data_IF_722797228998
#
_entry.id   IF_722797228998
#
_cell.length_a   1.000
_cell.length_b   1.000
_cell.length_c   1.000
_cell.angle_alpha   90.00
_cell.angle_beta   90.00
_cell.angle_gamma   90.00
#
_symmetry.space_group_name_H-M   'P 1'
#
loop_
_entity.id
_entity.type
_entity.pdbx_description
1 polymer ?
#
# COMPACT_ATOMS: atom_id res chain seq x y z
N UNK A 1 6.23 -3.84 -4.05
CA UNK A 1 6.20 -5.05 -4.26
C UNK A 1 6.73 -5.20 -6.36
N UNK A 2 7.63 -5.82 -6.95
CA UNK A 2 7.22 -6.28 -8.40
C UNK A 2 6.88 -7.37 -9.17
N UNK A 3 6.32 -6.63 -10.15
CA UNK A 3 5.02 -8.11 -10.70
C UNK A 3 5.27 -7.45 -12.19
N UNK A 4 5.77 -8.86 -13.09
CA UNK A 4 6.05 -9.23 -13.87
C UNK A 4 5.15 -8.41 -15.29
N UNK A 5 5.06 -7.99 -16.31
CA UNK A 5 3.91 -6.91 -16.84
C UNK A 5 2.62 -7.85 -17.83
N UNK A 6 2.79 -8.91 -17.39
CA UNK A 6 2.08 -10.61 -18.23
C UNK A 6 0.82 -10.77 -17.08
N UNK A 7 1.24 -10.94 -16.19
CA UNK A 7 0.16 -10.48 -14.87
C UNK A 7 0.03 -9.54 -13.97
N UNK A 8 0.45 -8.43 -14.36
CA UNK A 8 0.30 -7.06 -13.60
C UNK A 8 -1.39 -6.94 -13.26
N UNK A 9 -1.95 -6.45 -13.85
CA UNK A 9 -2.75 -6.41 -13.44
C UNK A 9 -3.80 -7.39 -12.98
N UNK A 10 -3.75 -8.71 -13.35
CA UNK A 10 -4.71 -9.98 -12.33
C UNK A 10 -4.24 -10.33 -11.50
N UNK A 11 -2.69 -9.91 -11.00
CA UNK A 11 -2.38 -9.67 -9.59
C UNK A 11 -3.03 -8.53 -8.55
N UNK A 12 -2.87 -7.58 -9.10
CA UNK A 12 -3.58 -6.26 -8.55
C UNK A 12 -5.11 -6.53 -7.92
N UNK A 13 -5.83 -7.13 -9.34
CA UNK A 13 -6.93 -7.73 -8.83
C UNK A 13 -7.25 -8.70 -7.64
N UNK A 14 -6.28 -9.50 -7.57
CA UNK A 14 -6.39 -11.02 -6.79
C UNK A 14 -5.91 -10.09 -4.84
N UNK A 15 -5.14 -9.51 -5.28
CA UNK A 15 -4.62 -8.35 -4.12
C UNK A 15 -5.59 -7.48 -3.51
N UNK A 16 -6.24 -6.94 -4.08
CA UNK A 16 -7.14 -5.87 -4.00
C UNK A 16 -8.54 -6.50 -2.95
N UNK A 17 -9.00 -8.04 -3.97
CA UNK A 17 -9.71 -8.90 -3.34
C UNK A 17 -9.36 -9.55 -1.85
N UNK A 18 -8.15 -9.63 -1.89
CA UNK A 18 -7.61 -10.49 -0.33
C UNK A 18 -7.18 -8.88 0.57
N UNK A 19 -6.97 -7.73 0.26
CA UNK A 19 -6.80 -6.90 0.75
C UNK A 19 -8.38 -6.48 1.56
N UNK A 20 -9.27 -6.20 0.64
CA UNK A 20 -10.52 -6.07 1.31
C UNK A 20 -11.41 -7.17 2.30
N UNK A 21 -10.60 -8.01 2.34
CA UNK A 21 -11.08 -9.35 3.57
C UNK A 21 -10.59 -8.93 4.80
N UNK A 22 -9.66 -7.74 4.95
CA UNK A 22 -9.04 -7.47 6.24
C UNK A 22 -10.04 -7.04 7.00
N UNK A 23 -9.78 -6.86 8.24
CA UNK A 23 -10.93 -6.59 8.98
C UNK A 23 -10.01 -5.22 9.87
N UNK A 24 -10.18 -3.88 9.94
CA UNK A 24 -9.47 -3.09 10.50
C UNK A 24 -10.38 -3.10 11.81
N UNK A 25 -9.45 -2.87 13.34
CA UNK A 25 -10.41 -2.51 14.62
C UNK A 25 -9.31 -2.93 15.50
N UNK A 26 -9.61 -2.95 16.73
CA UNK A 26 -9.18 -3.41 18.52
C UNK A 26 -8.50 -4.51 18.13
N UNK A 27 -7.34 -4.90 18.37
CA UNK A 27 -5.95 -6.33 18.20
C UNK A 27 -6.98 -7.10 19.31
N UNK A 28 -7.60 -6.70 20.21
CA UNK A 28 -8.51 -7.49 21.29
C UNK A 28 -9.66 -8.37 20.99
N UNK A 29 -10.18 -8.25 19.46
CA UNK A 29 -11.47 -8.08 19.35
C UNK A 29 -11.48 -9.55 18.46
N UNK A 30 -12.33 -10.69 18.31
CA UNK A 30 -12.51 -11.77 17.33
C UNK A 30 -12.26 -11.27 16.19
N UNK A 31 -11.11 -11.96 14.91
CA UNK A 31 -11.42 -11.66 13.74
C UNK A 31 -10.86 -10.55 13.07
N UNK A 32 -10.32 -9.38 14.08
CA UNK A 32 -9.74 -8.40 13.57
C UNK A 32 -8.35 -8.85 12.79
N UNK A 33 -8.13 -8.07 11.93
CA UNK A 33 -6.59 -8.61 11.24
C UNK A 33 -6.04 -8.16 11.33
N UNK A 34 -6.17 -6.39 11.45
CA UNK A 34 -5.44 -5.11 10.95
C UNK A 34 -5.47 -4.15 12.16
N UNK A 35 -4.42 -3.86 13.44
CA UNK A 35 -4.81 -2.74 14.65
C UNK A 35 -4.38 -1.72 14.00
N UNK A 36 -4.75 -0.66 14.56
CA UNK A 36 -3.68 0.88 14.40
C UNK A 36 -2.24 0.89 14.10
N UNK A 37 -1.99 2.05 13.36
CA UNK A 37 -0.36 2.10 13.60
C UNK A 37 0.48 2.37 14.87
N UNK A 38 1.38 2.62 15.33
CA UNK A 38 1.82 2.88 16.80
C UNK A 38 1.90 4.52 16.85
N UNK A 39 1.92 4.82 16.34
CA UNK A 39 1.55 6.72 16.29
C UNK A 39 1.31 7.65 14.92
N UNK A 40 0.92 8.94 15.59
CA UNK A 40 0.74 9.49 14.24
C UNK A 40 1.80 9.72 13.12
N UNK A 41 2.89 9.77 13.80
CA UNK A 41 4.18 9.78 13.21
C UNK A 41 4.19 9.00 11.94
N UNK A 42 3.98 7.57 12.12
CA UNK A 42 3.80 6.85 11.20
C UNK A 42 2.50 6.74 10.39
N UNK A 43 1.33 7.40 10.80
CA UNK A 43 0.29 7.58 9.71
C UNK A 43 1.00 8.59 8.82
N UNK A 44 1.37 9.89 9.24
CA UNK A 44 1.31 11.22 8.74
C UNK A 44 2.52 10.08 7.20
N UNK A 45 3.62 9.51 7.57
CA UNK A 45 4.48 8.90 6.63
C UNK A 45 3.91 8.12 5.50
N UNK A 46 3.06 7.22 6.05
CA UNK A 46 2.14 6.45 5.24
C UNK A 46 1.04 7.71 4.18
N UNK A 47 1.19 8.72 4.51
CA UNK A 47 0.17 9.79 3.52
C UNK A 47 1.21 10.07 2.76
N UNK A 48 2.20 10.71 3.59
CA UNK A 48 3.29 11.35 2.97
C UNK A 48 3.86 10.32 1.73
N UNK A 49 4.19 9.05 1.84
CA UNK A 49 4.69 8.02 0.64
C UNK A 49 3.27 7.88 -0.48
N UNK A 50 2.22 7.97 0.01
CA UNK A 50 1.43 8.02 -1.09
C UNK A 50 0.90 8.81 -1.94
N UNK A 51 0.93 10.23 -1.11
CA UNK A 51 1.11 11.69 -1.83
C UNK A 51 2.20 11.78 -3.39
N UNK A 52 3.75 11.12 -2.54
CA UNK A 52 4.51 11.36 -3.18
C UNK A 52 4.32 10.71 -4.22
N UNK A 53 3.94 9.19 -4.19
CA UNK A 53 4.25 8.20 -5.06
C UNK A 53 2.73 8.50 -6.40
N UNK A 54 1.32 9.63 -5.62
CA UNK A 54 0.52 9.96 -6.54
C UNK A 54 0.66 11.07 -7.60
N UNK A 55 1.32 12.15 -6.74
CA UNK A 55 2.09 13.24 -7.67
C UNK A 55 3.38 12.95 -8.98
N UNK A 56 4.05 11.54 -8.92
CA UNK A 56 4.27 10.76 -9.17
C UNK A 56 3.89 9.91 -10.68
N UNK A 57 2.93 10.16 -10.70
CA UNK A 57 1.15 9.28 -11.89
C UNK A 57 1.22 7.50 -10.73
N UNK A 58 1.31 7.19 -9.56
CA UNK A 58 1.00 6.04 -9.07
C UNK A 58 -0.83 6.39 -9.25
N UNK A 59 -2.01 5.41 -8.84
CA UNK A 59 -2.92 5.67 -8.63
C UNK A 59 -3.13 4.63 -6.95
N UNK A 60 -3.95 4.94 -6.45
CA UNK A 60 -4.85 4.18 -5.24
C UNK A 60 -5.56 3.23 -5.84
N UNK A 61 -5.62 2.35 -5.66
CA UNK A 61 -6.03 1.49 -6.03
C UNK A 61 -7.31 0.63 -5.00
N UNK A 62 -7.06 0.71 -4.01
CA UNK A 62 -8.07 0.70 -2.93
C UNK A 62 -6.97 1.47 -1.41
N UNK A 63 -7.99 1.43 -0.31
CA UNK A 63 -7.73 1.88 0.85
C UNK A 63 -7.26 4.06 0.71
N UNK A 64 -6.08 4.37 0.98
CA UNK A 64 -5.51 5.28 1.36
C UNK A 64 -5.57 6.48 2.00
N UNK A 65 -6.61 6.23 3.23
CA UNK A 65 -6.78 6.39 4.52
C UNK A 65 -6.62 7.08 5.66
N UNK A 66 -6.33 7.66 6.03
CA UNK A 66 -6.11 7.99 7.94
C UNK A 66 -7.60 7.57 8.22
N UNK A 67 -8.09 6.75 9.65
CA UNK A 67 -9.22 6.57 10.29
C UNK A 67 -9.41 7.26 11.72
N UNK A 68 -10.13 6.99 12.62
CA UNK A 68 -9.91 7.68 13.71
C UNK A 68 -8.67 7.54 14.37
N UNK A 69 -8.07 8.10 15.24
CA UNK A 69 -6.60 7.48 15.79
C UNK A 69 -5.68 6.78 14.92
N UNK A 70 -4.80 6.34 15.48
CA UNK A 70 -3.19 5.71 14.42
C UNK A 70 -3.95 4.83 13.52
N UNK A 71 -4.93 4.56 13.42
CA UNK A 71 -5.73 3.35 12.37
C UNK A 71 -5.02 4.16 10.49
N UNK A 72 -5.55 3.06 10.04
CA UNK A 72 -4.84 3.76 8.73
C UNK A 72 -5.67 2.47 7.74
N UNK A 73 -6.14 2.69 6.46
CA UNK A 73 -6.57 2.12 5.68
C UNK A 73 -5.53 1.05 4.69
N UNK A 74 -5.74 -0.61 4.65
CA UNK A 74 -4.50 -1.14 3.93
C UNK A 74 -5.33 -0.65 2.72
N UNK A 75 -3.62 -0.18 1.84
CA UNK A 75 -3.55 0.84 0.83
C UNK A 75 -2.68 -0.23 -0.31
N UNK A 76 -3.23 -0.51 -1.74
CA UNK A 76 -2.31 -0.79 -2.86
C UNK A 76 -2.49 0.50 -3.73
N UNK A 77 -1.16 0.88 -3.91
CA UNK A 77 -0.43 2.01 -5.13
C UNK A 77 -0.24 0.91 -6.44
N UNK A 78 -0.87 1.51 -7.52
CA UNK A 78 -0.81 0.74 -8.85
C UNK A 78 0.32 1.82 -9.94
N UNK A 79 0.84 1.33 -10.69
CA UNK A 79 1.95 2.15 -11.75
C UNK A 79 2.84 3.29 -11.24
N UNK A 80 3.38 2.34 -10.08
CA UNK A 80 3.94 3.26 -8.76
C UNK A 80 5.42 3.80 -9.64
N UNK A 81 5.93 4.61 -9.69
CA UNK A 81 7.40 4.81 -10.53
C UNK A 81 8.47 4.55 -9.42
N UNK A 82 9.72 4.04 -10.03
CA UNK A 82 10.72 3.87 -9.51
C UNK A 82 10.99 4.82 -8.53
N UNK A 83 11.45 6.19 -9.12
CA UNK A 83 11.31 7.46 -8.49
C UNK A 83 10.77 7.91 -7.48
N UNK A 84 9.56 7.06 -7.23
CA UNK A 84 8.76 7.25 -5.60
C UNK A 84 9.43 6.95 -4.33
N UNK A 85 9.31 7.73 -3.60
CA UNK A 85 10.23 7.97 -1.95
C UNK A 85 9.91 6.43 -1.58
N UNK A 86 8.95 5.41 -1.47
CA UNK A 86 8.37 4.77 -1.38
C UNK A 86 9.54 3.39 -1.83
N UNK A 87 10.14 3.71 -2.75
CA UNK A 87 11.10 3.20 -3.47
C UNK A 87 12.49 2.66 -2.84
N UNK A 88 12.50 3.62 -2.24
CA UNK A 88 14.23 4.38 -1.42
C UNK A 88 14.18 3.84 0.41
N UNK A 89 12.62 4.39 0.46
CA UNK A 89 12.49 4.88 2.24
C UNK A 89 11.61 3.69 2.51
N UNK A 90 11.78 2.95 3.49
CA UNK A 90 10.67 2.09 4.11
C UNK A 90 9.16 2.37 4.76
N UNK A 91 8.27 2.58 4.60
CA UNK A 91 6.96 3.16 4.87
C UNK A 91 6.20 2.84 6.38
N UNK A 92 6.87 1.66 6.53
CA UNK A 92 6.22 0.95 8.00
C UNK A 92 4.74 1.01 8.16
N UNK A 93 3.96 1.03 7.38
CA UNK A 93 2.58 1.06 7.29
C UNK A 93 1.96 0.18 6.02
N UNK A 94 0.69 0.12 6.41
CA UNK A 94 -0.06 -1.20 5.46
C UNK A 94 -0.36 -0.42 3.99
N UNK A 95 0.88 -0.34 3.63
CA UNK A 95 0.86 0.20 1.99
C UNK A 95 1.61 -0.80 0.84
N UNK A 96 0.92 -1.63 -0.28
CA UNK A 96 1.76 -2.22 -0.91
C UNK A 96 1.54 -1.22 -2.38
N UNK A 97 2.74 -0.59 -2.49
CA UNK A 97 3.31 -0.18 -3.81
C UNK A 97 3.53 -1.59 -4.99
N UNK A 98 3.19 -1.44 -5.73
CA UNK A 98 3.14 -2.25 -7.20
C UNK A 98 4.22 -1.33 -7.99
N UNK A 99 5.13 -2.19 -8.66
CA UNK A 99 6.07 -2.05 -9.53
C UNK A 99 5.73 -2.62 -10.48
N UNK A 100 5.82 -2.15 -11.50
CA UNK A 100 5.86 -3.29 -12.91
C UNK A 100 7.13 -3.47 -13.48
N UNK A 101 7.22 -4.22 -14.16
CA UNK A 101 9.01 -4.58 -14.76
C UNK A 101 8.30 -5.58 -16.00
N UNK A 102 9.38 -5.87 -16.62
CA UNK A 102 8.98 -6.36 -18.05
C UNK A 102 10.02 -7.74 -18.26
N UNK A 103 11.31 -7.38 -17.91
CA UNK A 103 12.35 -8.66 -18.03
C UNK A 103 13.07 -8.61 -17.07
N UNK A 104 13.85 -9.67 -16.86
CA UNK A 104 14.73 -10.32 -15.43
C UNK A 104 15.83 -8.91 -14.91
N UNK A 105 16.14 -8.74 -16.21
CA UNK A 105 17.72 -7.57 -15.81
C UNK A 105 16.82 -6.23 -14.96
N UNK A 106 15.69 -5.88 -15.07
CA UNK A 106 14.83 -5.12 -14.68
C UNK A 106 14.51 -4.89 -13.41
N UNK A 107 15.01 -5.98 -12.41
CA UNK A 107 14.47 -6.61 -11.10
C UNK A 107 15.12 -6.52 -10.03
#
# INVERSE_FOLDING_TARGET
IYVQDAVYDAFAEKLKAAVGKLKIGNGLEEGVTTGPLIDDKAVAKVKEHIADAVSKGATVLTGGNSLEGSFFEPTILVNVSKDAAVAREETFGPLAPLFRFKDEAEV
#
